data_IF_755368236389
#
_entry.id   IF_755368236389
#
_cell.length_a   1.000
_cell.length_b   1.000
_cell.length_c   1.000
_cell.angle_alpha   90.00
_cell.angle_beta   90.00
_cell.angle_gamma   90.00
#
_symmetry.space_group_name_H-M   'P 1'
#
loop_
_entity.id
_entity.type
_entity.pdbx_description
1 polymer ?
#
# COMPACT_ATOMS: atom_id res chain seq x y z
N UNK A 1 1.85 -11.76 -8.11
CA UNK A 1 2.09 -13.55 -7.93
C UNK A 1 3.42 -13.57 -7.54
N UNK A 2 4.86 -13.49 -8.30
CA UNK A 2 6.42 -13.44 -7.75
C UNK A 2 6.64 -12.50 -6.77
N UNK A 3 5.62 -11.73 -6.86
CA UNK A 3 6.61 -10.55 -5.90
C UNK A 3 6.02 -10.81 -4.38
N UNK A 4 4.37 -11.04 -4.38
CA UNK A 4 4.40 -11.80 -2.82
C UNK A 4 4.77 -12.97 -2.19
N UNK A 5 4.96 -13.94 -3.40
CA UNK A 5 5.67 -14.91 -2.88
C UNK A 5 6.92 -14.74 -2.08
N UNK A 6 7.94 -13.22 -2.87
CA UNK A 6 8.98 -12.96 -2.40
C UNK A 6 9.09 -12.55 -0.55
N UNK A 7 7.70 -11.59 -0.62
CA UNK A 7 7.60 -10.64 0.31
C UNK A 7 6.86 -11.43 1.24
N UNK A 8 6.44 -12.64 1.75
CA UNK A 8 6.34 -13.58 2.49
C UNK A 8 7.26 -14.48 3.23
N UNK A 9 8.43 -14.33 2.61
CA UNK A 9 9.76 -14.99 2.87
C UNK A 9 10.19 -13.98 3.83
N UNK A 10 10.20 -12.16 4.12
CA UNK A 10 10.69 -11.76 4.36
C UNK A 10 11.25 -11.85 5.77
N UNK A 11 11.80 -11.43 6.66
CA UNK A 11 12.14 -11.89 8.42
C UNK A 11 11.67 -9.55 8.27
N UNK A 12 11.26 -9.39 9.71
CA UNK A 12 10.44 -8.65 10.06
C UNK A 12 11.75 -7.65 10.48
N UNK A 13 12.62 -7.57 10.39
CA UNK A 13 14.19 -6.32 10.30
C UNK A 13 13.85 -5.61 9.06
N UNK A 14 13.90 -6.85 8.05
CA UNK A 14 13.75 -6.25 6.83
C UNK A 14 12.64 -5.06 6.10
N UNK A 15 11.42 -6.14 6.62
CA UNK A 15 10.41 -5.43 6.52
C UNK A 15 10.40 -4.02 7.18
N UNK A 16 10.88 -3.98 8.42
CA UNK A 16 10.86 -2.37 9.05
C UNK A 16 12.20 -1.30 8.12
N UNK A 17 12.90 -2.35 7.84
CA UNK A 17 13.97 -1.23 7.62
C UNK A 17 13.57 -0.66 5.93
N UNK A 18 12.80 -1.30 5.20
CA UNK A 18 12.17 -1.09 3.95
C UNK A 18 11.45 -0.20 4.33
N UNK A 19 10.43 0.25 5.48
CA UNK A 19 9.08 0.88 5.77
C UNK A 19 9.99 2.55 5.85
N UNK A 20 11.00 2.15 7.07
CA UNK A 20 11.52 3.43 7.31
C UNK A 20 12.11 4.23 5.99
N UNK A 21 12.87 3.27 5.35
CA UNK A 21 13.39 4.18 3.73
C UNK A 21 12.29 4.61 2.90
N UNK A 22 11.14 4.14 2.47
CA UNK A 22 9.84 4.57 2.03
C UNK A 22 9.42 5.47 3.03
N UNK A 23 9.58 5.60 4.32
CA UNK A 23 9.04 7.28 4.97
C UNK A 23 9.90 7.82 4.72
N UNK A 24 10.91 7.80 4.40
CA UNK A 24 12.37 8.86 4.72
C UNK A 24 12.01 9.15 3.02
N UNK A 25 12.09 8.58 1.69
CA UNK A 25 12.07 8.73 0.65
C UNK A 25 10.23 9.17 0.33
N UNK A 26 9.45 9.18 1.14
CA UNK A 26 8.57 10.21 1.05
C UNK A 26 8.75 11.73 1.06
N UNK A 27 9.37 11.94 2.25
CA UNK A 27 9.57 13.21 2.94
C UNK A 27 10.71 13.63 1.89
N UNK A 28 11.57 13.18 1.46
CA UNK A 28 12.51 13.53 0.32
C UNK A 28 12.06 14.19 -0.82
N UNK A 29 10.90 13.67 -1.41
CA UNK A 29 10.04 13.75 -2.56
C UNK A 29 8.66 14.49 -2.16
N UNK A 30 8.71 15.27 -0.93
CA UNK A 30 7.54 16.18 -0.57
C UNK A 30 7.23 17.47 -1.83
N UNK A 31 8.45 17.35 -2.42
CA UNK A 31 8.53 18.85 -3.72
C UNK A 31 7.30 18.24 -4.99
N UNK A 32 8.36 16.71 -4.96
CA UNK A 32 7.09 16.29 -6.54
C UNK A 32 6.28 15.61 -6.53
N UNK A 33 5.89 15.12 -4.84
CA UNK A 33 4.37 15.21 -4.77
C UNK A 33 3.65 16.10 -4.69
N UNK A 34 3.96 17.32 -4.26
CA UNK A 34 3.08 18.42 -3.78
C UNK A 34 3.03 19.00 -5.20
N UNK A 35 3.82 19.19 -6.02
CA UNK A 35 3.88 19.34 -7.74
C UNK A 35 2.37 18.98 -8.21
N UNK A 36 2.55 17.58 -8.13
CA UNK A 36 2.15 16.62 -8.65
C UNK A 36 -0.02 16.83 -8.39
N UNK A 37 0.08 16.71 -6.84
CA UNK A 37 -1.53 16.68 -6.46
C UNK A 37 -1.66 18.00 -6.43
N UNK A 38 -1.14 19.33 -7.00
CA UNK A 38 -1.55 20.63 -7.06
C UNK A 38 -2.24 20.57 -8.68
N UNK A 39 -1.39 19.74 -9.71
CA UNK A 39 -2.84 19.25 -10.76
C UNK A 39 -4.39 18.82 -10.43
N UNK A 40 -3.98 17.76 -9.62
CA UNK A 40 -5.29 16.97 -9.52
C UNK A 40 -6.26 18.02 -8.83
N UNK A 41 -5.46 19.09 -7.34
CA UNK A 41 -6.41 20.38 -6.82
C UNK A 41 -6.99 20.89 -7.86
N UNK A 42 -6.38 21.57 -8.95
CA UNK A 42 -6.46 22.47 -10.07
C UNK A 42 -7.57 22.17 -10.69
N UNK A 43 -7.63 20.60 -11.00
CA UNK A 43 -8.87 20.05 -11.83
C UNK A 43 -9.80 20.02 -11.23
N UNK A 44 -9.83 19.48 -9.59
CA UNK A 44 -10.92 19.39 -8.99
C UNK A 44 -11.65 20.70 -8.75
N UNK A 45 -11.02 21.93 -8.45
CA UNK A 45 -11.57 23.13 -8.28
C UNK A 45 -12.79 23.00 -10.21
N UNK A 46 -11.82 23.55 -11.07
CA UNK A 46 -12.26 23.18 -12.79
C UNK A 46 -13.80 22.48 -12.50
N UNK A 47 -14.11 21.21 -11.72
CA UNK A 47 -14.88 20.45 -12.05
C UNK A 47 -15.81 20.57 -11.04
N UNK A 48 -15.81 21.76 -9.89
CA UNK A 48 -16.58 22.10 -9.05
C UNK A 48 -16.60 21.03 -8.03
N UNK A 49 -15.50 20.66 -7.13
CA UNK A 49 -15.53 19.63 -6.46
C UNK A 49 -16.19 20.41 -4.98
N UNK A 50 -16.39 19.34 -4.10
CA UNK A 50 -16.86 20.17 -2.92
C UNK A 50 -16.01 20.64 -1.64
N UNK A 51 -15.95 21.55 -1.23
CA UNK A 51 -14.95 21.73 -0.38
C UNK A 51 -14.52 20.92 0.23
N UNK A 52 -15.20 19.80 1.32
CA UNK A 52 -14.94 19.06 2.31
C UNK A 52 -14.24 17.88 1.12
N UNK A 53 -14.66 17.80 0.05
CA UNK A 53 -13.60 16.13 -0.96
C UNK A 53 -12.33 17.46 -1.33
N UNK A 54 -12.55 18.78 -1.68
CA UNK A 54 -11.11 19.22 -2.15
C UNK A 54 -10.14 19.47 -1.25
N UNK A 55 -10.58 19.56 0.04
CA UNK A 55 -9.68 19.37 1.48
C UNK A 55 -9.45 17.79 1.63
N UNK A 56 -10.12 17.41 1.58
CA UNK A 56 -9.26 15.74 1.43
C UNK A 56 -8.22 15.28 0.46
N UNK A 57 -8.35 15.81 -0.68
CA UNK A 57 -7.70 15.62 -2.06
C UNK A 57 -6.43 16.37 -1.75
N UNK A 58 -6.59 17.53 -1.32
CA UNK A 58 -5.63 18.21 -1.08
C UNK A 58 -4.12 17.94 -0.09
N UNK A 59 -3.00 17.91 -0.79
CA UNK A 59 -1.70 17.69 0.27
C UNK A 59 -1.47 18.59 0.99
N UNK A 60 -0.69 18.65 2.03
CA UNK A 60 0.28 19.92 2.55
C UNK A 60 1.41 19.21 3.06
N UNK A 61 2.78 19.94 3.31
CA UNK A 61 4.04 19.01 3.87
C UNK A 61 3.76 18.54 5.05
N UNK A 62 3.11 19.17 6.11
CA UNK A 62 2.42 18.52 7.10
C UNK A 62 1.68 17.22 7.07
N UNK A 63 0.86 17.16 6.26
CA UNK A 63 0.20 16.08 5.22
C UNK A 63 1.07 14.87 5.11
N UNK A 64 2.03 15.49 4.02
CA UNK A 64 2.66 14.48 3.89
C UNK A 64 3.82 13.96 4.62
N UNK A 65 4.04 14.68 5.78
CA UNK A 65 4.87 14.38 7.10
C UNK A 65 4.27 13.56 8.00
N UNK A 66 2.96 13.34 8.17
CA UNK A 66 2.15 12.99 8.85
C UNK A 66 2.03 11.44 8.20
N UNK A 67 1.62 10.99 6.83
CA UNK A 67 1.73 10.07 5.94
C UNK A 67 2.98 9.42 6.57
N UNK A 68 4.46 9.51 6.05
CA UNK A 68 5.39 9.33 6.87
C UNK A 68 5.59 8.78 8.08
N UNK A 69 4.99 9.32 9.07
CA UNK A 69 4.87 9.32 10.51
C UNK A 69 4.11 8.16 10.60
N UNK A 70 3.03 8.19 10.06
CA UNK A 70 1.76 6.31 9.75
C UNK A 70 3.13 5.45 9.22
N UNK A 71 3.78 5.84 8.87
CA UNK A 71 4.41 4.08 7.90
C UNK A 71 5.52 3.71 9.35
N UNK A 72 6.44 5.11 9.93
CA UNK A 72 7.04 4.75 10.68
C UNK A 72 6.17 4.13 11.64
N UNK A 73 4.92 4.15 12.33
CA UNK A 73 4.27 3.73 13.37
C UNK A 73 4.16 1.91 12.95
N UNK A 74 3.86 2.27 11.62
CA UNK A 74 3.71 0.62 10.67
C UNK A 74 4.54 -0.31 10.91
N UNK A 75 5.83 0.59 10.50
CA UNK A 75 6.96 -0.35 10.89
C UNK A 75 7.65 -0.80 12.19
N UNK A 76 7.04 -0.05 13.46
CA UNK A 76 7.09 -0.26 14.93
C UNK A 76 6.44 -1.10 15.90
N UNK A 77 5.15 -1.87 14.98
CA UNK A 77 4.10 -2.50 15.30
C UNK A 77 4.65 -3.97 15.23
N UNK A 78 4.30 -4.87 16.06
CA UNK A 78 4.48 -6.36 16.00
C UNK A 78 4.17 -7.14 14.49
N UNK A 79 5.22 -7.96 14.35
CA UNK A 79 5.18 -8.72 12.86
C UNK A 79 4.32 -9.51 12.63
N UNK A 80 2.82 -9.52 12.65
CA UNK A 80 1.81 -11.14 12.97
C UNK A 80 2.26 -12.17 11.70
N UNK A 81 2.86 -11.96 10.95
CA UNK A 81 3.77 -12.91 9.97
C UNK A 81 4.10 -13.99 10.79
N UNK A 82 3.75 -15.30 10.65
CA UNK A 82 4.57 -16.41 11.69
C UNK A 82 4.02 -17.05 13.29
N UNK A 83 3.24 -15.73 13.62
CA UNK A 83 2.39 -16.19 14.99
C UNK A 83 1.85 -17.08 14.84
N UNK A 84 2.36 -18.05 16.06
CA UNK A 84 1.32 -19.38 16.60
C UNK A 84 0.32 -19.08 17.55
N UNK A 85 -0.49 -19.65 17.06
CA UNK A 85 -2.30 -19.27 17.48
C UNK A 85 -2.26 -20.05 18.68
N UNK A 86 -1.70 -21.39 18.44
CA UNK A 86 -1.83 -22.63 19.33
C UNK A 86 -1.33 -23.67 18.79
N UNK A 87 -0.86 -24.90 19.62
CA UNK A 87 -0.32 -26.22 19.37
C UNK A 87 -0.78 -27.17 20.48
N UNK A 88 -1.29 -27.92 19.54
CA UNK A 88 -2.00 -29.23 20.71
C UNK A 88 -1.60 -30.56 19.82
N UNK A 89 -1.03 -31.44 20.65
CA UNK A 89 -0.86 -32.86 20.96
C UNK A 89 -2.26 -33.65 20.46
N UNK A 90 -2.11 -35.04 19.37
CA UNK A 90 -3.37 -35.32 19.10
C UNK A 90 -2.91 -36.63 19.62
N UNK A 91 -4.19 -37.57 20.14
CA UNK A 91 -3.87 -38.88 20.17
C UNK A 91 -3.16 -39.54 19.31
N UNK A 92 -2.57 -40.17 18.51
CA UNK A 92 -2.06 -40.62 17.73
C UNK A 92 -0.53 -39.71 17.95
N UNK A 93 0.04 -39.08 18.63
CA UNK A 93 1.34 -38.14 18.85
C UNK A 93 1.60 -37.05 17.52
N UNK A 94 0.29 -36.67 16.67
CA UNK A 94 0.93 -35.62 15.83
C UNK A 94 0.89 -34.36 16.48
N UNK A 95 1.66 -33.17 16.47
CA UNK A 95 1.12 -31.75 17.01
C UNK A 95 0.94 -31.06 15.82
N UNK A 96 -0.43 -30.48 16.22
CA UNK A 96 -1.05 -29.81 14.73
C UNK A 96 -0.57 -28.61 15.91
N UNK A 97 -0.30 -27.25 14.68
CA UNK A 97 -0.42 -26.11 15.21
C UNK A 97 -1.34 -25.42 14.32
N UNK A 98 -2.13 -24.42 14.89
CA UNK A 98 -2.06 -22.78 14.05
C UNK A 98 -1.52 -21.61 13.65
N UNK A 99 -0.97 -21.20 12.45
CA UNK A 99 0.15 -20.11 12.53
C UNK A 99 -0.20 -18.78 11.76
N UNK A 100 -0.14 -18.01 11.50
CA UNK A 100 -0.32 -16.96 11.03
C UNK A 100 0.32 -16.72 9.31
N UNK A 101 -0.11 -16.46 8.31
CA UNK A 101 0.64 -16.26 7.11
C UNK A 101 0.11 -15.25 6.48
N UNK A 102 0.23 -14.65 5.82
CA UNK A 102 0.13 -14.14 4.42
C UNK A 102 -0.85 -13.68 3.43
N UNK A 103 -1.99 -13.04 3.30
CA UNK A 103 -3.27 -13.62 2.08
C UNK A 103 -2.36 -13.91 0.55
N UNK A 104 -1.53 -12.74 0.28
CA UNK A 104 -0.47 -13.18 -0.84
C UNK A 104 -0.80 -11.42 -1.51
N UNK A 105 -1.74 -11.42 -2.50
CA UNK A 105 -1.81 -10.38 -2.98
C UNK A 105 -3.43 -9.84 -2.91
N UNK A 106 -3.20 -8.90 -2.14
CA UNK A 106 -4.93 -7.84 -1.76
C UNK A 106 -5.11 -6.91 -2.80
N UNK A 107 -6.24 -6.50 -3.35
CA UNK A 107 -6.33 -5.76 -4.49
C UNK A 107 -7.43 -4.48 -3.45
N UNK A 108 -7.15 -3.48 -3.57
CA UNK A 108 -7.84 -2.44 -2.80
C UNK A 108 -7.99 -1.08 -3.71
N UNK A 109 -9.42 -0.91 -3.60
CA UNK A 109 -10.44 -0.12 -4.68
C UNK A 109 -10.60 1.17 -3.09
N UNK A 110 -10.56 2.33 -3.34
CA UNK A 110 -10.62 3.64 -2.63
C UNK A 110 -10.94 4.88 -3.35
N UNK A 111 -11.26 5.59 -2.61
CA UNK A 111 -11.57 6.85 -3.33
C UNK A 111 -10.70 7.88 -3.49
N UNK A 112 -11.03 9.54 -3.57
CA UNK A 112 -9.87 10.59 -3.44
C UNK A 112 -9.33 11.07 -2.55
N UNK A 113 -8.08 9.83 -1.73
CA UNK A 113 -7.49 10.26 -0.81
C UNK A 113 -6.01 9.79 -0.83
N UNK A 114 -5.12 10.39 -1.28
CA UNK A 114 -3.58 10.47 -1.75
C UNK A 114 -3.00 9.42 -0.79
N UNK A 115 -3.15 10.12 0.68
CA UNK A 115 -2.98 9.14 1.86
C UNK A 115 -2.93 7.62 1.67
N UNK A 116 -4.43 7.12 1.82
CA UNK A 116 -4.86 6.01 1.43
C UNK A 116 -3.54 5.05 0.41
N UNK A 117 -2.67 5.82 -0.65
CA UNK A 117 -2.14 4.82 -1.08
C UNK A 117 -0.53 4.45 -0.51
N UNK A 118 -0.38 5.39 0.13
CA UNK A 118 0.68 4.74 1.16
C UNK A 118 0.75 4.06 2.50
N UNK A 119 -0.72 4.32 3.17
CA UNK A 119 -0.86 3.87 4.42
C UNK A 119 -1.58 2.22 4.21
N UNK A 120 -2.39 2.09 2.92
CA UNK A 120 -2.45 0.74 2.71
C UNK A 120 -1.26 -0.13 1.99
N UNK A 121 -0.57 0.43 1.70
CA UNK A 121 0.79 -0.52 1.02
C UNK A 121 1.89 -0.51 2.25
N UNK A 122 1.71 0.32 3.38
CA UNK A 122 2.78 0.37 4.58
C UNK A 122 1.93 -1.02 5.52
N UNK A 123 1.06 -1.00 5.66
CA UNK A 123 0.05 -1.98 6.02
C UNK A 123 0.35 -3.63 5.50
N UNK A 124 0.23 -3.56 4.42
CA UNK A 124 0.06 -4.54 3.36
C UNK A 124 1.64 -5.09 3.20
N UNK A 125 2.45 -4.37 2.87
CA UNK A 125 4.00 -4.68 3.11
C UNK A 125 4.76 -5.40 4.45
N UNK A 126 4.17 -4.90 5.07
CA UNK A 126 4.57 -5.20 6.93
C UNK A 126 3.59 -6.45 7.19
N UNK A 127 2.96 -7.01 6.30
CA UNK A 127 1.82 -7.98 6.87
C UNK A 127 2.47 -9.11 5.59
N UNK A 128 3.63 -8.76 4.70
CA UNK A 128 4.05 -9.97 4.02
C UNK A 128 3.16 -9.83 2.83
N UNK A 129 2.29 -9.11 2.31
CA UNK A 129 1.54 -9.00 1.42
C UNK A 129 2.49 -7.72 -0.02
N UNK A 130 2.11 -8.74 -1.35
CA UNK A 130 1.74 -7.34 -2.57
C UNK A 130 0.22 -6.93 -2.67
N UNK A 131 0.24 -5.50 -2.91
CA UNK A 131 -1.10 -4.84 -3.06
C UNK A 131 -0.85 -4.14 -4.58
N UNK A 132 -2.31 -4.42 -4.76
CA UNK A 132 -2.77 -3.89 -5.94
C UNK A 132 -3.93 -2.56 -5.89
N UNK A 133 -3.94 -1.49 -6.22
CA UNK A 133 -3.99 -0.03 -5.43
C UNK A 133 -5.02 0.85 -6.74
N UNK A 134 -6.29 0.61 -6.76
CA UNK A 134 -7.21 1.37 -7.83
C UNK A 134 -7.59 2.74 -7.02
N UNK A 135 -7.09 3.68 -6.83
CA UNK A 135 -7.60 5.07 -6.00
C UNK A 135 -8.54 5.56 -7.29
N UNK A 136 -9.31 6.49 -6.93
CA UNK A 136 -10.19 7.53 -7.29
C UNK A 136 -9.60 8.51 -8.40
N UNK A 137 -9.91 8.60 -9.92
CA UNK A 137 -9.65 9.47 -10.94
C UNK A 137 -9.27 10.82 -10.22
N UNK A 138 -10.16 11.35 -9.46
CA UNK A 138 -9.69 12.90 -8.91
C UNK A 138 -8.41 12.60 -8.37
N UNK A 139 -7.67 11.76 -8.10
CA UNK A 139 -6.38 12.06 -7.37
C UNK A 139 -5.37 11.42 -7.95
N UNK A 140 -4.99 10.93 -9.44
CA UNK A 140 -4.57 9.80 -10.05
C UNK A 140 -2.99 10.38 -10.43
N UNK A 141 -2.77 11.99 -10.33
CA UNK A 141 -1.50 12.74 -10.67
C UNK A 141 -0.87 12.19 -9.05
N UNK A 142 -1.66 12.30 -7.88
CA UNK A 142 -0.80 12.22 -6.87
C UNK A 142 -0.60 10.94 -6.32
N UNK A 143 -1.35 10.05 -6.76
CA UNK A 143 -1.24 8.26 -6.80
C UNK A 143 -0.15 7.78 -7.26
N UNK A 144 -0.26 8.55 -8.50
CA UNK A 144 1.08 7.81 -9.22
C UNK A 144 2.71 8.70 -9.26
N UNK A 145 2.66 9.42 -8.17
CA UNK A 145 3.73 10.45 -7.53
C UNK A 145 4.10 9.50 -6.48
N UNK A 146 2.86 9.34 -5.45
CA UNK A 146 3.35 8.20 -4.19
C UNK A 146 3.79 6.88 -4.51
N UNK A 147 2.98 6.11 -5.46
CA UNK A 147 3.38 4.94 -6.22
C UNK A 147 4.98 5.14 -6.42
N UNK A 148 5.16 5.84 -7.84
CA UNK A 148 6.57 6.17 -8.26
C UNK A 148 7.56 5.96 -6.98
N UNK A 149 7.56 7.00 -6.31
CA UNK A 149 8.43 7.02 -5.16
C UNK A 149 8.36 5.85 -4.22
N UNK A 150 7.54 4.72 -3.64
CA UNK A 150 7.63 3.92 -3.34
C UNK A 150 8.19 2.78 -4.31
N UNK A 151 7.78 2.46 -5.39
CA UNK A 151 8.48 1.68 -5.93
C UNK A 151 10.02 1.90 -6.42
N UNK A 152 10.64 3.22 -6.14
CA UNK A 152 12.32 3.41 -6.52
C UNK A 152 12.68 3.42 -4.58
N UNK A 153 12.11 3.72 -3.92
CA UNK A 153 12.65 3.13 -2.58
C UNK A 153 12.57 1.86 -2.40
N UNK A 154 11.34 0.97 -3.06
CA UNK A 154 11.81 -0.47 -3.11
C UNK A 154 12.68 -1.31 -3.81
N UNK A 155 13.12 -0.59 -4.97
CA UNK A 155 14.20 -1.12 -5.28
C UNK A 155 15.44 -1.10 -5.16
N UNK A 156 15.82 0.58 -4.41
CA UNK A 156 17.14 0.69 -3.77
C UNK A 156 17.28 -0.51 -2.63
N UNK A 157 15.98 -0.91 -1.92
CA UNK A 157 16.90 -1.72 -1.05
C UNK A 157 15.72 -3.25 -1.07
N UNK A 158 16.39 -3.59 -2.73
CA UNK A 158 16.38 -4.70 -3.29
C UNK A 158 15.22 -5.53 -3.08
N UNK A 159 14.35 -4.86 -2.82
CA UNK A 159 12.65 -5.58 -2.94
C UNK A 159 12.18 -5.31 -4.49
N UNK A 160 11.79 -6.37 -4.99
CA UNK A 160 10.67 -6.04 -6.60
C UNK A 160 9.31 -5.22 -5.78
N UNK A 161 9.83 -4.24 -6.98
CA UNK A 161 9.35 -2.69 -7.36
C UNK A 161 7.55 -3.43 -7.43
N UNK A 162 7.25 -4.95 -8.02
CA UNK A 162 5.94 -4.94 -8.30
C UNK A 162 4.97 -5.60 -6.57
N UNK A 163 6.01 -5.64 -5.67
CA UNK A 163 5.38 -5.70 -4.43
C UNK A 163 4.16 -4.73 -4.23
N UNK A 164 4.16 -3.43 -5.10
CA UNK A 164 3.43 -2.74 -4.81
C UNK A 164 2.82 -2.22 -6.46
N UNK A 165 1.89 -2.57 -6.96
CA UNK A 165 0.96 -1.94 -7.86
C UNK A 165 -0.10 -0.93 -8.26
N UNK A 166 -0.22 -0.29 -8.91
CA UNK A 166 -1.10 1.37 -9.04
C UNK A 166 -1.71 0.80 -10.39
N UNK A 167 -3.26 0.68 -10.63
CA UNK A 167 -3.84 0.91 -11.55
C UNK A 167 -4.21 2.39 -12.25
N UNK A 168 -3.41 2.81 -13.03
CA UNK A 168 -3.02 4.63 -13.51
C UNK A 168 -4.55 4.82 -14.33
N UNK A 169 -4.67 3.83 -14.90
CA UNK A 169 -6.14 4.11 -16.34
C UNK A 169 -7.18 4.53 -14.65
N UNK A 170 -8.11 5.75 -15.31
CA UNK A 170 -9.59 6.23 -14.96
C UNK A 170 -10.38 5.10 -15.00
N UNK A 171 -10.26 4.61 -16.09
CA UNK A 171 -11.51 3.85 -16.68
C UNK A 171 -11.79 2.83 -15.38
N UNK A 172 -13.50 2.75 -15.02
CA UNK A 172 -14.11 2.21 -14.19
C UNK A 172 -14.61 0.61 -14.68
N UNK A 173 -14.21 0.32 -15.66
CA UNK A 173 -13.91 -1.02 -16.26
C UNK A 173 -12.86 -1.72 -15.50
N UNK A 174 -11.78 -1.20 -15.86
CA UNK A 174 -10.36 -1.71 -14.75
C UNK A 174 -11.15 -2.62 -13.48
N UNK A 175 -11.96 -1.31 -12.99
CA UNK A 175 -12.40 -2.34 -11.22
C UNK A 175 -13.42 -3.93 -12.11
N UNK A 176 -14.06 -4.09 -12.95
CA UNK A 176 -14.91 -4.92 -13.27
C UNK A 176 -13.70 -6.43 -13.38
N UNK A 177 -12.95 -5.70 -14.59
CA UNK A 177 -11.96 -6.61 -14.46
C UNK A 177 -10.77 -7.00 -13.23
N UNK A 178 -10.63 -6.41 -12.52
CA UNK A 178 -9.99 -6.60 -11.46
C UNK A 178 -10.47 -7.48 -10.31
N UNK A 179 -11.82 -7.24 -10.52
CA UNK A 179 -12.66 -8.18 -9.49
C UNK A 179 -13.01 -9.90 -9.93
N UNK A 180 -12.54 -10.37 -11.57
CA UNK A 180 -12.79 -11.02 -11.70
C UNK A 180 -11.29 -11.84 -11.67
N UNK A 181 -10.32 -11.05 -11.54
CA UNK A 181 -8.67 -11.85 -11.04
C UNK A 181 -8.75 -12.72 -10.12
N UNK A 182 -9.47 -13.61 -10.12
CA UNK A 182 -9.50 -15.03 -9.20
C UNK A 182 -8.33 -15.64 -9.06
N UNK A 183 -7.34 -16.14 -10.18
CA UNK A 183 -6.36 -16.52 -10.39
C UNK A 183 -5.01 -15.19 -9.47
N UNK A 184 -4.94 -14.15 -9.47
CA UNK A 184 -4.27 -12.98 -9.23
C UNK A 184 -4.47 -12.80 -8.24
N UNK A 185 -5.10 -12.54 -7.42
CA UNK A 185 -5.78 -11.60 -6.45
C UNK A 185 -6.49 -12.61 -4.92
N UNK A 186 -5.87 -12.59 -3.88
CA UNK A 186 -6.36 -13.57 -2.84
C UNK A 186 -7.32 -12.48 -2.07
N UNK A 187 -7.59 -11.10 -1.69
CA UNK A 187 -8.28 -10.49 -1.28
C UNK A 187 -8.66 -9.43 -1.79
N UNK A 188 -10.43 -8.84 -2.07
CA UNK A 188 -10.69 -7.44 -2.59
C UNK A 188 -10.93 -6.68 -1.37
N UNK A 189 -10.50 -5.47 -0.81
CA UNK A 189 -11.07 -4.75 -0.14
C UNK A 189 -11.64 -3.10 -0.75
N UNK A 190 -13.07 -3.30 -1.07
CA UNK A 190 -13.82 -2.28 -1.34
C UNK A 190 -13.60 -1.19 -1.31
#
# INVERSE_FOLDING_TARGET
>A
RTASRSLGKLGTNKKNEVLLAVAEAIRANAGYILEENHKDVEQGKADGMKSGLLDRLTLTKARIDGMADGVNQVAGLDDPVGEVLSMKKRPNGLLIGKKRVPFGVIAVIYESRPNVTLDTFGLCFKTGNAVILKGGSDAINSNIAIANVIREALKANGIDENAMQLIESTDRECVKELLTMNEYVDVIIP
#
